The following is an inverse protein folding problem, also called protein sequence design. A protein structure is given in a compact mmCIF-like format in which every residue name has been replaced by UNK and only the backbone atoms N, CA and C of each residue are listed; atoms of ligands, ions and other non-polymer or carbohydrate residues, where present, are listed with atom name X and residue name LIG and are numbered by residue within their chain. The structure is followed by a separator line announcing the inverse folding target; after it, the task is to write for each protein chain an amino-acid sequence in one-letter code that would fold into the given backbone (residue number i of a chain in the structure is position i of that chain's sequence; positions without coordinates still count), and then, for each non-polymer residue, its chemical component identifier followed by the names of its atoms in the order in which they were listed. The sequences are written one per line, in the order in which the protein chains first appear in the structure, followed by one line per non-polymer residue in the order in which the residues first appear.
data_IF_507335491136
#
_entry.id   IF_507335491136
#
_cell.length_a   1.000
_cell.length_b   1.000
_cell.length_c   1.000
_cell.angle_alpha   90.00
_cell.angle_beta   90.00
_cell.angle_gamma   90.00
#
_symmetry.space_group_name_H-M   'P 1'
#
loop_
_entity.id
_entity.type
_entity.pdbx_description
1 polymer ?
#
# COMPACT_ATOMS: atom_id res chain seq x y z
N UNK A 1 13.58 -13.01 -99.66
CA UNK A 1 12.08 -12.71 -99.15
C UNK A 1 12.31 -13.84 -97.47
N UNK A 2 12.55 -12.77 -96.75
CA UNK A 2 11.95 -13.94 -95.34
C UNK A 2 11.62 -12.94 -93.91
N UNK A 3 10.12 -13.05 -93.52
CA UNK A 3 9.93 -11.98 -92.73
C UNK A 3 10.26 -12.45 -91.23
N UNK A 4 10.35 -11.86 -90.51
CA UNK A 4 11.01 -11.72 -89.07
C UNK A 4 9.88 -11.03 -88.07
N UNK A 5 9.62 -12.19 -87.46
CA UNK A 5 8.84 -11.71 -86.40
C UNK A 5 9.36 -11.73 -85.10
N UNK A 6 9.17 -10.66 -85.00
CA UNK A 6 9.44 -10.14 -83.83
C UNK A 6 8.68 -10.60 -82.48
N UNK A 7 8.74 -11.32 -81.44
CA UNK A 7 8.25 -11.71 -80.07
C UNK A 7 8.29 -10.90 -78.85
N UNK A 8 7.09 -10.27 -78.90
CA UNK A 8 7.56 -8.95 -77.59
C UNK A 8 7.14 -10.20 -76.40
N UNK A 9 7.79 -10.06 -75.33
CA UNK A 9 7.22 -10.53 -74.00
C UNK A 9 7.74 -9.94 -72.82
N UNK A 10 6.29 -9.64 -72.88
CA UNK A 10 5.93 -8.98 -71.79
C UNK A 10 6.12 -9.33 -70.68
N UNK A 11 6.85 -8.62 -69.61
CA UNK A 11 7.32 -9.29 -67.78
C UNK A 11 6.07 -8.48 -67.35
N UNK A 12 5.19 -9.35 -66.57
CA UNK A 12 4.38 -8.56 -65.64
C UNK A 12 5.23 -8.48 -64.65
N UNK A 13 5.67 -7.31 -63.86
CA UNK A 13 5.87 -7.35 -62.31
C UNK A 13 4.65 -7.43 -61.43
N UNK A 14 4.31 -8.47 -60.68
CA UNK A 14 3.52 -8.53 -59.65
C UNK A 14 4.16 -7.46 -58.76
N UNK A 15 4.18 -6.24 -57.92
CA UNK A 15 4.33 -5.84 -57.06
C UNK A 15 3.41 -6.42 -55.50
N UNK A 16 4.16 -7.54 -54.70
CA UNK A 16 3.23 -8.15 -53.53
C UNK A 16 3.43 -6.18 -52.52
N UNK A 17 2.32 -5.83 -52.47
CA UNK A 17 1.99 -4.89 -51.12
C UNK A 17 2.12 -5.70 -50.00
N UNK A 18 3.21 -5.48 -49.08
CA UNK A 18 3.50 -6.22 -47.80
C UNK A 18 2.64 -4.69 -46.80
N UNK A 19 1.42 -4.95 -46.67
CA UNK A 19 0.57 -4.52 -45.51
C UNK A 19 1.28 -4.63 -43.99
N UNK A 20 2.24 -3.91 -43.50
CA UNK A 20 2.36 -3.55 -41.68
C UNK A 20 0.94 -3.34 -41.61
N UNK A 21 0.38 -4.28 -40.66
CA UNK A 21 -0.50 -3.84 -39.38
C UNK A 21 0.09 -3.49 -38.21
N UNK A 22 -0.06 -2.32 -37.88
CA UNK A 22 0.60 -2.07 -36.87
C UNK A 22 -0.74 -2.32 -35.71
N UNK A 23 -0.06 -3.41 -35.14
CA UNK A 23 -1.42 -3.79 -34.18
C UNK A 23 -0.53 -2.31 -33.19
N UNK A 24 -1.72 -1.85 -32.79
CA UNK A 24 -1.68 -0.61 -31.72
C UNK A 24 -2.08 -1.34 -30.42
N UNK A 25 -1.58 -2.05 -29.34
CA UNK A 25 -1.72 -2.31 -28.82
C UNK A 25 -2.70 -1.48 -27.45
N UNK A 26 -4.13 -2.04 -27.86
CA UNK A 26 -5.09 -1.05 -27.06
C UNK A 26 -4.47 -1.17 -25.35
N UNK A 27 -4.62 -0.32 -24.72
CA UNK A 27 -4.18 0.70 -23.91
C UNK A 27 -5.18 -0.41 -22.71
N UNK A 28 -4.65 -1.52 -21.76
CA UNK A 28 -5.66 -1.77 -20.61
C UNK A 28 -6.13 -0.53 -19.94
N UNK A 29 -7.86 -1.11 -19.87
CA UNK A 29 -8.58 -0.55 -19.05
C UNK A 29 -7.90 -0.24 -17.48
N UNK A 30 -8.29 0.59 -16.95
CA UNK A 30 -8.13 1.04 -15.80
C UNK A 30 -8.85 0.28 -14.48
N UNK A 31 -8.47 -0.18 -13.61
CA UNK A 31 -9.02 -0.80 -12.50
C UNK A 31 -10.14 -0.42 -12.06
N UNK A 32 -11.26 -0.93 -12.23
CA UNK A 32 -12.57 -0.50 -11.71
C UNK A 32 -13.34 -0.72 -10.64
N UNK A 33 -12.94 -2.08 -9.72
CA UNK A 33 -13.30 -2.47 -8.45
C UNK A 33 -12.81 -1.45 -7.34
N UNK A 34 -13.19 -1.74 -6.24
CA UNK A 34 -12.76 -0.99 -4.73
C UNK A 34 -11.72 -0.88 -4.47
N UNK A 35 -10.82 -0.30 -3.41
CA UNK A 35 -9.89 0.05 -3.46
C UNK A 35 -9.35 -0.08 -1.66
N UNK A 36 -8.74 -0.41 -0.97
CA UNK A 36 -8.41 -0.54 0.22
C UNK A 36 -6.76 0.61 0.79
N UNK A 37 -6.87 1.37 0.96
CA UNK A 37 -5.76 2.26 1.53
C UNK A 37 -5.13 1.54 2.70
N UNK A 38 -3.99 1.15 2.82
CA UNK A 38 -3.78 0.17 3.67
C UNK A 38 -2.49 1.27 4.64
N UNK A 39 -2.24 2.38 4.08
CA UNK A 39 -1.32 3.08 4.95
C UNK A 39 -2.06 4.80 4.64
N UNK A 40 -2.67 5.36 5.23
CA UNK A 40 -3.04 6.91 6.05
C UNK A 40 -2.50 7.06 7.14
N UNK A 41 -2.50 8.34 7.00
CA UNK A 41 -2.29 9.72 8.07
C UNK A 41 -3.56 10.40 8.12
N UNK A 42 -3.93 10.42 9.36
CA UNK A 42 -4.49 11.56 9.29
C UNK A 42 -4.34 12.56 11.16
N UNK A 43 -3.59 12.96 10.49
CA UNK A 43 -2.16 13.88 11.78
C UNK A 43 -2.94 15.20 12.10
N UNK A 44 -2.98 15.83 13.51
CA UNK A 44 -3.11 17.02 13.90
C UNK A 44 -2.84 18.03 12.93
N UNK A 45 -2.26 18.31 12.01
CA UNK A 45 -1.69 19.42 11.27
C UNK A 45 -2.89 19.21 9.90
N UNK A 46 -2.99 18.49 9.70
CA UNK A 46 -4.56 17.73 8.83
C UNK A 46 -5.75 18.27 9.70
N UNK A 47 -6.03 18.55 10.88
CA UNK A 47 -7.22 18.08 11.67
C UNK A 47 -6.86 18.01 12.98
N UNK A 48 -7.17 18.74 14.09
CA UNK A 48 -7.10 18.92 15.84
C UNK A 48 -8.25 18.48 16.40
N UNK A 49 -9.22 18.15 15.93
CA UNK A 49 -10.92 17.72 16.16
C UNK A 49 -11.57 19.22 16.33
N UNK A 50 -10.95 20.87 15.88
CA UNK A 50 -11.97 21.65 15.77
C UNK A 50 -11.16 22.35 14.45
N UNK A 51 -10.29 22.37 14.11
CA UNK A 51 -9.38 23.35 13.00
C UNK A 51 -8.49 22.57 11.98
N UNK A 52 -8.01 23.04 11.32
CA UNK A 52 -7.29 22.48 10.14
C UNK A 52 -7.40 22.22 8.92
N UNK A 53 -7.02 22.47 7.44
CA UNK A 53 -7.53 22.61 6.09
C UNK A 53 -8.74 21.14 6.04
N UNK A 54 -8.53 20.10 6.65
CA UNK A 54 -8.99 18.78 5.75
C UNK A 54 -9.38 17.98 6.74
N UNK A 55 -10.85 18.67 6.85
CA UNK A 55 -11.83 18.14 8.41
C UNK A 55 -12.39 16.49 7.50
N UNK A 56 -13.28 15.79 8.01
CA UNK A 56 -13.26 14.45 8.15
C UNK A 56 -14.48 13.99 7.24
N UNK A 57 -14.89 15.24 6.51
CA UNK A 57 -16.28 15.34 5.39
C UNK A 57 -15.22 15.10 4.09
N UNK A 58 -14.07 16.59 3.96
CA UNK A 58 -13.29 16.17 3.10
C UNK A 58 -12.28 15.61 2.99
N UNK A 59 -11.75 15.00 3.68
CA UNK A 59 -10.98 13.52 3.27
C UNK A 59 -11.75 12.72 2.86
N UNK A 60 -12.95 11.88 3.41
CA UNK A 60 -14.05 10.52 2.91
C UNK A 60 -14.29 11.24 1.45
N UNK A 61 -14.88 12.55 1.75
CA UNK A 61 -15.02 12.74 0.55
C UNK A 61 -14.28 12.45 -1.06
N UNK A 62 -13.08 12.66 -0.54
CA UNK A 62 -11.77 12.38 -1.18
C UNK A 62 -11.84 10.57 -1.83
N UNK A 63 -11.65 9.68 -0.62
CA UNK A 63 -11.70 8.52 -0.66
C UNK A 63 -13.16 7.87 -1.19
N UNK A 64 -14.12 8.41 -1.11
CA UNK A 64 -15.48 7.84 -2.24
C UNK A 64 -14.84 8.10 -3.27
N UNK A 65 -15.01 9.64 -3.76
CA UNK A 65 -14.33 9.96 -5.48
C UNK A 65 -13.06 8.67 -5.99
N UNK A 66 -12.47 8.93 -5.33
CA UNK A 66 -11.51 7.91 -5.60
C UNK A 66 -11.62 5.79 -5.60
N UNK A 67 -13.03 5.90 -5.15
CA UNK A 67 -13.84 4.26 -5.05
C UNK A 67 -12.61 3.71 -3.73
N UNK A 68 -12.07 4.44 -2.85
CA UNK A 68 -11.50 3.17 -1.27
C UNK A 68 -12.60 2.81 -0.87
N UNK A 69 -12.63 1.75 -0.41
CA UNK A 69 -13.92 1.99 0.82
C UNK A 69 -13.47 0.68 2.01
N UNK A 70 -12.18 1.03 2.32
CA UNK A 70 -11.33 0.90 3.32
C UNK A 70 -9.88 1.65 4.09
N UNK A 71 -9.77 1.56 4.73
CA UNK A 71 -8.98 2.65 5.32
C UNK A 71 -8.00 2.22 6.63
N UNK A 72 -6.34 1.38 6.57
CA UNK A 72 -5.72 1.61 7.84
C UNK A 72 -5.48 2.92 8.36
N UNK A 73 -6.14 3.53 9.62
CA UNK A 73 -5.71 4.87 10.22
C UNK A 73 -5.21 4.57 10.97
N UNK A 74 -3.76 5.42 11.23
CA UNK A 74 -2.65 5.57 12.13
C UNK A 74 -1.82 6.94 12.29
N UNK A 75 -2.84 7.80 12.81
CA UNK A 75 -2.11 9.70 13.31
C UNK A 75 -1.72 9.45 14.44
N UNK A 76 -0.71 10.31 14.23
CA UNK A 76 -0.17 11.44 15.24
C UNK A 76 -0.79 12.64 15.82
N UNK A 77 -1.10 12.68 16.88
CA UNK A 77 -1.08 11.38 17.65
C UNK A 77 -2.77 10.54 17.16
N UNK A 78 -2.80 9.69 18.56
CA UNK A 78 -3.88 8.65 17.44
C UNK A 78 -5.12 9.39 17.95
N UNK A 79 -5.26 10.51 18.15
CA UNK A 79 -6.94 11.35 18.19
C UNK A 79 -7.10 11.61 16.81
N UNK A 80 -6.70 11.39 16.22
CA UNK A 80 -6.46 11.72 14.58
C UNK A 80 -7.18 10.62 14.16
N UNK A 81 -7.17 9.17 14.51
CA UNK A 81 -7.53 7.99 14.35
C UNK A 81 -8.43 7.76 14.92
N UNK A 82 -9.10 7.64 15.84
CA UNK A 82 -9.95 8.47 16.96
C UNK A 82 -11.25 9.28 16.14
N UNK A 83 -10.80 10.30 15.59
CA UNK A 83 -11.35 11.37 14.87
C UNK A 83 -12.08 10.82 13.52
N UNK A 84 -11.60 9.87 13.05
CA UNK A 84 -12.16 9.37 11.66
C UNK A 84 -12.52 8.31 12.24
N UNK A 85 -12.41 7.54 13.36
CA UNK A 85 -13.30 6.44 13.77
C UNK A 85 -14.79 6.66 14.00
N UNK A 86 -14.85 8.07 14.82
CA UNK A 86 -15.48 8.15 15.72
C UNK A 86 -16.88 9.52 14.72
N UNK A 87 -16.44 9.35 13.51
CA UNK A 87 -16.95 10.17 12.50
C UNK A 87 -17.90 9.34 11.28
N UNK A 88 -18.71 8.71 12.53
CA UNK A 88 -19.63 7.68 11.95
C UNK A 88 -20.75 8.07 10.78
N UNK A 89 -21.20 8.85 10.69
CA UNK A 89 -22.35 9.49 10.07
C UNK A 89 -21.40 9.70 8.59
N UNK A 90 -20.26 10.47 8.60
CA UNK A 90 -19.87 10.89 7.22
C UNK A 90 -18.80 9.37 6.33
N UNK A 91 -18.37 8.59 7.80
CA UNK A 91 -17.42 7.19 7.09
C UNK A 91 -18.94 6.68 6.17
N UNK A 92 -20.01 6.19 7.21
CA UNK A 92 -21.01 5.80 6.04
C UNK A 92 -21.89 6.41 4.86
N UNK A 93 -21.92 7.61 4.93
CA UNK A 93 -22.31 8.14 3.97
C UNK A 93 -21.18 8.43 2.78
N UNK A 94 -19.99 7.66 2.99
CA UNK A 94 -18.84 8.12 2.14
C UNK A 94 -18.88 6.19 1.85
N UNK A 95 -19.37 5.44 2.11
CA UNK A 95 -19.26 4.44 2.52
C UNK A 95 -17.62 4.09 2.61
N UNK A 96 -16.54 3.86 3.54
CA UNK A 96 -15.61 4.05 4.11
C UNK A 96 -15.70 3.04 5.21
N UNK A 97 -14.70 2.44 5.20
CA UNK A 97 -14.99 1.41 6.27
C UNK A 97 -13.07 1.58 7.38
N UNK A 98 -13.14 2.41 8.67
CA UNK A 98 -11.97 2.56 9.42
C UNK A 98 -11.52 2.00 10.28
N UNK A 99 -10.28 1.37 10.01
CA UNK A 99 -9.50 -0.09 10.42
C UNK A 99 -8.37 0.68 11.30
N UNK A 100 -8.57 0.77 12.46
CA UNK A 100 -8.11 1.22 13.49
C UNK A 100 -6.46 1.31 14.08
N UNK A 101 -5.53 1.89 13.97
CA UNK A 101 -4.12 1.10 14.11
C UNK A 101 -3.36 2.14 14.81
N UNK A 102 -2.99 1.28 15.89
CA UNK A 102 -2.35 2.47 17.16
C UNK A 102 -0.92 3.10 16.65
N UNK A 103 -0.91 4.18 16.92
CA UNK A 103 0.40 4.98 16.36
C UNK A 103 1.14 5.02 17.39
N UNK A 104 2.39 4.52 17.56
CA UNK A 104 4.08 4.77 18.74
C UNK A 104 3.91 6.40 19.18
N UNK A 105 3.50 7.08 18.42
CA UNK A 105 4.23 8.48 18.79
C UNK A 105 3.02 9.03 19.46
N UNK A 106 3.59 9.75 20.17
CA UNK A 106 2.70 11.33 21.51
C UNK A 106 3.03 12.06 20.52
N UNK A 107 4.20 12.74 20.49
CA UNK A 107 4.75 14.15 19.70
C UNK A 107 6.07 12.91 18.89
N UNK A 108 6.92 14.42 17.89
CA UNK A 108 8.09 13.87 17.27
C UNK A 108 9.06 13.66 17.53
N UNK A 109 9.39 13.73 19.44
CA UNK A 109 10.64 13.05 19.66
C UNK A 109 10.33 11.88 19.34
N UNK A 110 9.32 10.90 19.78
CA UNK A 110 8.72 9.98 19.98
C UNK A 110 9.44 8.82 19.02
N UNK A 111 9.93 9.17 17.55
CA UNK A 111 10.44 8.84 16.15
C UNK A 111 11.52 7.98 16.49
N UNK A 112 12.60 8.68 17.31
CA UNK A 112 13.26 8.42 17.46
C UNK A 112 13.89 7.70 18.55
N UNK A 113 13.13 7.53 19.69
CA UNK A 113 13.18 6.88 21.15
C UNK A 113 12.48 5.62 21.13
N UNK A 114 10.98 5.58 20.86
CA UNK A 114 9.66 4.89 21.01
C UNK A 114 10.59 3.37 21.43
N UNK A 115 11.59 3.01 20.83
CA UNK A 115 12.00 1.67 21.10
C UNK A 115 13.01 1.61 22.10
N UNK A 116 12.80 2.56 23.14
CA UNK A 116 13.65 2.46 24.32
C UNK A 116 12.74 2.93 25.41
N UNK A 117 11.69 3.22 25.40
CA UNK A 117 10.63 4.00 26.06
C UNK A 117 9.47 3.06 26.32
N UNK A 118 10.01 2.55 27.27
CA UNK A 118 8.54 1.76 27.91
C UNK A 118 7.44 2.25 28.12
N UNK A 119 7.10 3.36 28.17
CA UNK A 119 6.13 4.48 28.35
C UNK A 119 5.26 4.35 27.20
N UNK A 120 5.54 4.25 26.01
CA UNK A 120 4.95 3.86 24.56
C UNK A 120 4.72 2.68 24.94
N UNK A 121 5.31 1.45 25.07
CA UNK A 121 4.50 -0.09 25.44
C UNK A 121 3.01 0.13 26.22
N UNK A 122 3.56 0.69 27.25
CA UNK A 122 2.40 1.18 28.15
C UNK A 122 1.56 1.94 27.38
N UNK A 123 1.67 2.97 27.10
CA UNK A 123 0.47 3.90 26.33
C UNK A 123 -0.65 2.53 25.08
N UNK A 124 0.33 1.71 24.10
CA UNK A 124 0.03 1.06 23.38
C UNK A 124 -1.02 -0.31 24.07
N UNK A 125 -0.92 -0.57 24.97
CA UNK A 125 -1.24 -1.34 26.20
C UNK A 125 -2.44 -1.02 26.34
N UNK A 126 -2.91 0.61 27.01
CA UNK A 126 -3.59 1.39 27.32
C UNK A 126 -4.60 1.74 25.88
N UNK A 127 -4.40 2.30 24.67
CA UNK A 127 -5.07 2.20 23.46
C UNK A 127 -6.24 0.87 23.39
N UNK A 128 -5.17 0.01 22.91
CA UNK A 128 -5.78 -1.18 22.80
C UNK A 128 -6.80 -1.23 23.85
N UNK A 129 -6.37 -1.72 25.12
CA UNK A 129 -7.76 -1.91 26.15
C UNK A 129 -9.33 -1.01 25.87
N UNK A 130 -8.48 0.22 25.19
CA UNK A 130 -9.76 1.28 25.12
C UNK A 130 -10.46 1.18 24.03
N UNK A 131 -9.86 0.91 22.81
CA UNK A 131 -10.02 0.44 21.59
C UNK A 131 -11.07 2.46 21.02
N UNK A 132 -11.87 2.17 19.74
CA UNK A 132 -12.60 3.34 18.92
C UNK A 132 -13.65 3.35 18.93
N UNK A 133 -14.46 4.32 18.21
CA UNK A 133 -15.66 4.21 18.29
C UNK A 133 -16.09 3.42 16.95
N UNK A 134 -15.06 2.91 15.59
CA UNK A 134 -15.26 1.96 14.87
C UNK A 134 -14.81 0.71 15.40
N UNK A 135 -14.32 0.71 16.84
CA UNK A 135 -14.43 -0.90 17.51
C UNK A 135 -12.90 -1.18 17.45
N UNK A 136 -12.31 -2.31 18.64
CA UNK A 136 -11.54 -2.55 18.54
C UNK A 136 -10.35 -2.33 17.76
N UNK A 137 -8.98 -1.79 17.86
CA UNK A 137 -8.01 -1.60 17.46
C UNK A 137 -7.65 -2.78 16.67
N UNK A 138 -7.07 -2.98 15.15
CA UNK A 138 -6.67 -3.55 14.50
C UNK A 138 -5.29 -3.99 14.34
N UNK A 139 -4.34 -3.23 14.91
CA UNK A 139 -2.64 -3.15 14.55
C UNK A 139 -2.39 -1.64 14.85
N UNK A 140 -0.78 -2.18 15.32
CA UNK A 140 -0.30 -1.19 15.73
C UNK A 140 1.08 -0.52 14.45
N UNK A 141 1.22 0.68 14.98
CA UNK A 141 2.10 1.25 13.29
C UNK A 141 1.14 2.57 13.02
N UNK A 142 1.77 2.94 11.83
CA UNK A 142 3.21 3.01 11.60
C UNK A 142 4.47 3.22 12.98
N UNK A 143 5.82 2.74 12.72
CA UNK A 143 6.51 3.03 13.35
C UNK A 143 8.00 2.67 12.39
N UNK A 144 8.81 3.79 12.64
CA UNK A 144 9.99 3.98 12.20
C UNK A 144 11.59 3.63 12.57
N UNK A 145 12.19 2.82 12.24
CA UNK A 145 13.43 2.48 12.76
C UNK A 145 14.67 3.04 11.40
N UNK A 146 14.80 4.15 11.90
CA UNK A 146 16.00 4.85 10.64
C UNK A 146 17.38 3.55 11.10
N UNK A 147 17.40 3.19 12.08
CA UNK A 147 18.70 2.04 12.43
C UNK A 147 18.05 0.50 12.76
N UNK A 148 18.51 -0.27 11.95
CA UNK A 148 17.40 -1.42 12.06
C UNK A 148 18.36 -2.25 13.39
N UNK A 149 19.31 -1.85 14.12
CA UNK A 149 20.02 -2.64 15.26
C UNK A 149 18.64 -1.87 16.34
N UNK A 150 17.81 -0.81 16.23
CA UNK A 150 16.81 -0.65 17.13
C UNK A 150 15.63 -1.46 17.06
N UNK A 151 15.72 -2.65 16.28
CA UNK A 151 14.60 -3.91 16.03
C UNK A 151 14.78 -5.14 16.98
N UNK A 152 16.02 -4.89 17.37
CA UNK A 152 16.63 -6.03 17.96
C UNK A 152 16.53 -5.62 19.82
N UNK A 153 15.81 -4.48 20.16
CA UNK A 153 15.61 -3.80 21.56
C UNK A 153 14.46 -4.58 21.84
N UNK A 154 14.49 -4.18 23.47
CA UNK A 154 13.41 -4.94 24.24
C UNK A 154 11.94 -4.58 23.95
N UNK A 155 11.69 -3.07 23.73
CA UNK A 155 10.23 -2.30 23.22
C UNK A 155 10.21 -3.03 22.15
N UNK A 156 10.72 -2.98 20.74
CA UNK A 156 10.56 -3.94 19.94
C UNK A 156 9.78 -5.32 19.59
N UNK A 157 10.90 -5.90 20.59
CA UNK A 157 10.81 -7.07 21.13
C UNK A 157 9.06 -7.85 21.33
N UNK A 158 8.64 -6.83 22.23
CA UNK A 158 7.57 -6.46 23.84
C UNK A 158 6.36 -6.67 22.89
N UNK A 159 6.28 -5.51 21.53
CA UNK A 159 5.78 -4.82 20.89
C UNK A 159 4.85 -5.80 19.77
N UNK A 160 6.50 -6.72 19.01
CA UNK A 160 6.34 -7.43 18.04
C UNK A 160 5.46 -8.62 18.84
N UNK A 161 5.69 -9.59 20.20
CA UNK A 161 4.97 -10.28 20.55
C UNK A 161 3.42 -10.24 21.19
N UNK A 162 3.61 -8.87 21.80
CA UNK A 162 1.79 -8.24 22.16
C UNK A 162 1.23 -8.11 20.58
N UNK A 163 1.71 -7.83 19.85
CA UNK A 163 0.41 -7.66 18.17
C UNK A 163 0.63 -9.21 17.87
N UNK A 164 1.32 -10.09 17.88
CA UNK A 164 1.19 -11.61 17.54
C UNK A 164 0.05 -12.28 18.98
N UNK A 165 0.20 -12.35 20.47
CA UNK A 165 -0.33 -12.83 20.97
C UNK A 165 -2.30 -12.31 20.78
N UNK A 166 -2.25 -11.07 20.43
CA UNK A 166 -3.60 -10.38 20.49
C UNK A 166 -4.35 -10.24 18.72
N UNK A 167 -3.39 -10.72 18.22
CA UNK A 167 -4.13 -10.76 16.36
C UNK A 167 -3.84 -9.80 16.02
N UNK A 168 -2.84 -8.60 16.34
CA UNK A 168 -3.24 -7.76 15.82
C UNK A 168 -1.83 -7.19 14.66
N UNK A 169 -2.33 -6.37 13.35
CA UNK A 169 -1.31 -6.35 12.39
C UNK A 169 -0.25 -5.41 12.36
N UNK A 170 1.25 -5.40 12.29
CA UNK A 170 2.03 -4.46 12.43
C UNK A 170 2.64 -4.01 11.19
N UNK A 171 2.71 -2.34 11.34
CA UNK A 171 2.56 -1.74 10.13
C UNK A 171 4.28 -1.06 10.56
N UNK A 172 4.98 -1.60 9.90
CA UNK A 172 6.99 -1.02 9.79
C UNK A 172 7.07 -0.18 8.84
N UNK A 173 8.07 0.91 8.92
CA UNK A 173 8.78 1.89 7.94
C UNK A 173 9.93 1.95 8.58
N UNK A 174 10.89 0.13 7.86
CA UNK A 174 11.89 0.09 8.14
C UNK A 174 12.91 -0.62 7.09
N UNK A 175 13.56 -0.87 7.10
CA UNK A 175 15.16 -1.20 5.81
C UNK A 175 14.86 -2.88 6.33
N UNK A 176 15.48 -3.90 4.79
CA UNK A 176 15.03 -4.85 4.95
C UNK A 176 16.15 -6.14 6.15
N UNK A 177 17.01 -4.76 6.67
CA UNK A 177 17.91 -6.07 7.59
C UNK A 177 17.12 -6.04 9.38
N UNK A 178 15.65 -4.48 9.26
CA UNK A 178 15.17 -4.64 10.33
C UNK A 178 14.09 -5.70 10.55
N UNK A 179 13.17 -6.35 9.07
CA UNK A 179 12.18 -7.54 8.55
C UNK A 179 12.88 -8.19 9.55
N UNK A 180 13.84 -8.57 9.11
CA UNK A 180 14.58 -10.25 9.93
C UNK A 180 14.29 -10.14 11.38
N UNK A 181 15.15 -9.35 11.91
CA UNK A 181 15.11 -8.76 13.47
C UNK A 181 13.91 -8.79 14.08
N UNK A 182 13.14 -7.76 13.41
CA UNK A 182 11.52 -7.99 14.16
C UNK A 182 10.38 -9.21 13.79
N UNK A 183 11.03 -9.89 13.09
CA UNK A 183 10.32 -11.05 12.63
C UNK A 183 11.12 -12.48 13.06
N UNK A 184 12.17 -12.09 13.92
CA UNK A 184 13.02 -13.05 14.73
C UNK A 184 12.06 -13.17 16.39
N UNK A 185 11.49 -11.78 16.92
CA UNK A 185 11.12 -11.63 17.66
C UNK A 185 9.40 -12.59 17.84
N UNK A 186 8.83 -12.68 16.85
CA UNK A 186 7.82 -13.11 16.34
C UNK A 186 6.99 -13.71 15.13
N UNK A 187 7.51 -14.98 14.80
CA UNK A 187 8.00 -15.27 13.60
C UNK A 187 6.05 -15.95 12.63
N UNK A 188 5.01 -15.27 14.33
CA UNK A 188 4.00 -15.77 13.33
C UNK A 188 2.99 -14.45 13.32
N UNK A 189 3.82 -13.47 13.81
CA UNK A 189 3.14 -11.95 13.60
C UNK A 189 2.94 -11.84 11.97
N UNK A 190 1.79 -10.94 12.23
CA UNK A 190 1.26 -10.43 10.51
C UNK A 190 2.28 -8.81 10.40
N UNK A 191 3.04 -8.48 9.09
CA UNK A 191 3.75 -7.42 9.05
C UNK A 191 3.14 -7.06 8.05
N UNK A 192 3.31 -5.79 7.80
CA UNK A 192 2.83 -4.77 6.62
C UNK A 192 4.01 -4.13 6.52
N UNK A 193 4.96 -4.16 5.77
CA UNK A 193 6.12 -3.30 5.52
C UNK A 193 5.98 -2.33 4.48
N UNK A 194 5.96 -1.41 5.07
CA UNK A 194 5.69 0.23 4.24
C UNK A 194 6.60 0.46 3.60
N UNK A 195 6.39 1.02 2.34
CA UNK A 195 7.21 1.47 0.69
C UNK A 195 7.54 0.25 0.17
N UNK A 196 7.02 -1.04 1.32
CA UNK A 196 7.99 -2.29 0.57
C UNK A 196 9.56 -1.87 0.82
N UNK A 197 10.11 -1.39 1.91
CA UNK A 197 11.34 -1.01 2.23
C UNK A 197 12.06 0.65 2.33
N UNK A 198 12.22 1.35 3.53
CA UNK A 198 13.44 2.35 3.11
C UNK A 198 14.28 2.08 2.54
N UNK A 199 15.27 3.23 1.69
CA UNK A 199 16.31 3.27 0.90
C UNK A 199 15.76 2.43 -0.04
N UNK A 200 14.84 1.85 -0.58
CA UNK A 200 14.16 1.19 -1.96
C UNK A 200 15.23 -0.20 -1.61
N UNK A 201 14.69 -1.48 -1.19
CA UNK A 201 15.12 -2.38 -1.04
C UNK A 201 15.52 -3.15 -2.71
N UNK A 202 16.28 -4.05 -3.63
CA UNK A 202 16.03 -4.47 -4.96
C UNK A 202 14.94 -5.81 -4.65
N UNK A 203 14.48 -5.92 -5.95
CA UNK A 203 13.21 -6.95 -5.70
C UNK A 203 13.45 -7.78 -5.49
N UNK A 204 14.92 -8.45 -5.79
CA UNK A 204 15.00 -9.78 -5.32
C UNK A 204 15.26 -9.98 -4.17
N UNK A 205 15.38 -8.96 -3.30
CA UNK A 205 15.34 -9.31 -1.88
C UNK A 205 14.23 -9.26 -0.91
N UNK A 206 13.39 -8.64 -1.52
CA UNK A 206 11.95 -8.27 -1.72
C UNK A 206 11.61 -9.84 -1.85
N UNK A 207 11.60 -10.35 -2.56
CA UNK A 207 11.36 -11.53 -3.14
C UNK A 207 11.35 -12.88 -2.39
N UNK A 208 12.69 -12.43 -1.23
CA UNK A 208 13.54 -13.67 -0.68
C UNK A 208 12.91 -13.40 0.36
N UNK A 209 12.41 -11.93 1.29
CA UNK A 209 11.89 -11.85 2.69
C UNK A 209 10.53 -12.55 2.09
N UNK A 210 9.68 -12.27 1.13
CA UNK A 210 8.50 -13.15 0.92
C UNK A 210 8.37 -14.28 1.04
N UNK A 211 9.60 -15.08 0.82
CA UNK A 211 9.49 -16.39 1.04
C UNK A 211 9.34 -16.72 2.06
N UNK A 212 10.83 -15.83 2.70
CA UNK A 212 11.09 -16.23 4.70
C UNK A 212 9.90 -16.45 5.30
N UNK A 213 8.99 -15.08 4.79
CA UNK A 213 8.01 -14.95 6.17
C UNK A 213 6.69 -14.90 5.23
N UNK A 214 5.71 -15.85 5.19
CA UNK A 214 4.70 -16.47 5.12
C UNK A 214 3.58 -15.33 5.13
N UNK A 215 3.71 -14.38 6.46
CA UNK A 215 2.71 -13.40 7.02
C UNK A 215 3.15 -11.97 6.70
N UNK A 216 4.55 -11.69 5.69
CA UNK A 216 4.86 -10.91 5.37
C UNK A 216 4.41 -9.92 4.20
N UNK A 217 3.61 -8.76 4.23
CA UNK A 217 3.02 -7.79 3.40
C UNK A 217 3.59 -6.55 2.66
N UNK A 218 3.79 -6.26 1.66
CA UNK A 218 4.75 -5.34 1.16
C UNK A 218 3.32 -4.20 0.57
N UNK A 219 3.69 -2.93 1.62
CA UNK A 219 3.03 -1.80 1.08
C UNK A 219 3.70 -1.00 -0.04
N UNK A 220 2.91 -0.34 -0.70
CA UNK A 220 3.22 -0.21 -2.33
C UNK A 220 3.63 1.69 -2.01
N UNK A 221 3.10 2.59 -1.43
CA UNK A 221 2.74 3.39 -1.11
C UNK A 221 4.20 4.13 -1.54
N UNK A 222 4.35 5.22 -2.35
CA UNK A 222 5.60 6.13 -2.39
C UNK A 222 7.11 5.18 -3.07
N UNK A 223 6.79 3.70 -3.21
CA UNK A 223 8.13 3.02 -3.60
C UNK A 223 8.88 3.33 -4.68
N UNK A 224 10.05 3.82 -4.97
CA UNK A 224 10.61 3.91 -5.71
C UNK A 224 10.81 2.43 -6.58
N UNK A 225 10.90 3.29 -8.21
CA UNK A 225 11.27 2.07 -9.18
C UNK A 225 9.80 0.92 -9.38
N UNK A 226 9.05 1.10 -9.01
CA UNK A 226 7.40 0.24 -9.07
C UNK A 226 6.82 0.42 -10.17
N UNK A 227 7.10 1.84 -10.73
CA UNK A 227 6.53 1.91 -11.73
C UNK A 227 7.28 2.61 -12.85
N UNK A 228 7.43 1.82 -13.94
CA UNK A 228 8.28 2.64 -15.55
C UNK A 228 7.56 3.71 -16.35
N UNK A 229 7.87 3.99 -17.75
CA UNK A 229 7.49 4.65 -18.27
C UNK A 229 5.72 4.59 -18.61
N UNK A 230 4.79 5.76 -18.67
CA UNK A 230 3.60 5.73 -18.68
C UNK A 230 2.92 5.11 -17.62
N UNK A 231 3.60 4.94 -16.37
CA UNK A 231 2.96 4.98 -15.19
C UNK A 231 2.60 3.49 -15.07
N UNK A 232 2.88 2.02 -15.70
CA UNK A 232 2.41 1.27 -15.60
C UNK A 232 3.89 0.53 -14.59
N UNK A 233 3.78 -0.48 -13.67
CA UNK A 233 4.49 -1.36 -13.38
C UNK A 233 6.01 -1.97 -13.86
N UNK A 234 7.17 -1.62 -13.65
CA UNK A 234 8.58 -2.13 -14.12
C UNK A 234 8.37 -3.86 -14.33
N UNK A 235 9.16 -4.02 -15.20
CA UNK A 235 8.15 -5.72 -15.43
C UNK A 235 9.30 -6.64 -14.41
N UNK A 236 10.04 -6.13 -13.68
CA UNK A 236 10.63 -7.15 -11.91
C UNK A 236 9.06 -7.09 -11.12
N UNK A 237 9.13 -5.43 -11.33
CA UNK A 237 7.87 -5.61 -9.71
C UNK A 237 6.35 -6.13 -10.45
N UNK A 238 6.18 -6.38 -11.46
CA UNK A 238 5.21 -7.03 -12.31
C UNK A 238 4.95 -8.65 -11.99
N UNK A 239 6.43 -8.98 -12.34
CA UNK A 239 6.90 -10.63 -12.06
C UNK A 239 6.57 -10.99 -10.96
N UNK A 240 7.11 -10.02 -9.90
CA UNK A 240 6.93 -10.27 -8.74
C UNK A 240 5.69 -10.31 -7.88
N UNK A 241 4.84 -9.68 -8.07
CA UNK A 241 3.39 -9.48 -8.03
C UNK A 241 2.34 -10.79 -8.43
N UNK A 242 3.10 -10.96 -9.42
CA UNK A 242 1.88 -12.42 -10.36
C UNK A 242 2.50 -13.40 -9.49
N UNK A 243 3.84 -13.45 -9.17
CA UNK A 243 4.22 -14.72 -8.18
C UNK A 243 3.70 -14.88 -7.35
N UNK A 244 3.29 -13.63 -6.88
CA UNK A 244 3.30 -13.20 -5.53
C UNK A 244 1.58 -12.44 -4.68
N UNK A 245 0.46 -12.99 -5.78
CA UNK A 245 -0.71 -12.12 -5.74
C UNK A 245 -1.73 -11.72 -4.47
N UNK A 246 -1.56 -11.96 -3.24
CA UNK A 246 -1.35 -12.28 -2.10
C UNK A 246 -0.57 -11.77 -1.21
N UNK A 247 0.27 -10.98 -1.54
CA UNK A 247 1.44 -10.39 -0.77
C UNK A 247 1.66 -8.79 -0.69
N UNK A 248 0.92 -8.42 -1.43
CA UNK A 248 0.70 -6.44 -1.85
C UNK A 248 -0.45 -6.00 -1.43
N UNK A 249 0.13 -4.25 -1.16
CA UNK A 249 -1.11 -3.54 -0.68
C UNK A 249 -0.60 -2.60 -1.15
N UNK A 250 -1.78 -1.18 -1.57
CA UNK A 250 -1.85 -0.20 -1.84
C UNK A 250 -2.18 0.84 -0.63
N UNK A 251 -1.41 2.07 -0.64
CA UNK A 251 -1.22 3.18 0.37
C UNK A 251 -1.77 4.42 -0.20
N UNK A 252 -1.77 5.25 0.65
CA UNK A 252 -1.67 6.68 0.63
C UNK A 252 -0.48 7.55 0.95
N UNK A 253 -0.60 7.29 2.51
CA UNK A 253 1.01 7.68 3.48
C UNK A 253 0.55 9.01 3.18
N UNK A 254 -0.29 9.55 3.79
CA UNK A 254 -0.69 11.10 3.50
C UNK A 254 -0.21 12.06 5.15
N UNK A 255 1.29 11.59 5.44
CA UNK A 255 1.72 12.02 6.45
C UNK A 255 1.87 13.67 7.00
N UNK A 256 1.56 14.26 5.68
CA UNK A 256 1.66 15.59 5.08
C UNK A 256 0.50 16.63 4.19
N UNK A 257 0.35 17.57 4.64
CA UNK A 257 -0.93 18.07 4.28
C UNK A 257 -0.72 18.12 2.68
N UNK A 258 0.63 18.18 2.38
CA UNK A 258 0.91 18.66 0.55
C UNK A 258 0.46 17.53 0.14
N UNK A 259 0.18 16.14 0.84
CA UNK A 259 -0.64 15.16 -0.14
C UNK A 259 -1.83 15.05 0.19
N UNK A 260 -2.82 15.78 1.10
CA UNK A 260 -4.36 15.59 0.80
C UNK A 260 -5.05 15.96 -0.96
N UNK A 261 -4.19 17.00 -1.45
CA UNK A 261 -4.45 17.17 -2.72
C UNK A 261 -3.86 16.50 -3.83
N UNK A 262 -2.90 15.65 -3.80
CA UNK A 262 -2.64 14.49 -4.35
C UNK A 262 -3.23 13.06 -4.59
N UNK A 263 -4.15 12.87 -3.26
CA UNK A 263 -4.72 11.71 -2.88
C UNK A 263 -5.15 11.43 -4.03
N UNK A 264 -6.16 11.99 -4.62
CA UNK A 264 -7.28 11.27 -6.17
C UNK A 264 -6.21 11.02 -7.10
N UNK A 265 -5.27 11.66 -7.50
CA UNK A 265 -4.16 11.31 -8.63
C UNK A 265 -3.35 10.16 -8.11
N UNK A 266 -3.28 9.67 -6.97
CA UNK A 266 -2.16 8.71 -6.76
C UNK A 266 -3.35 7.52 -6.95
N UNK A 267 -4.29 7.58 -6.03
CA UNK A 267 -5.21 6.54 -6.71
C UNK A 267 -5.81 5.68 -7.89
N UNK A 268 -5.79 7.43 -8.72
CA UNK A 268 -5.70 7.22 -10.21
C UNK A 268 -4.69 6.26 -10.74
N UNK A 269 -3.30 6.90 -9.86
CA UNK A 269 -2.13 5.97 -10.93
C UNK A 269 -2.22 4.47 -9.64
N UNK A 270 -2.77 4.21 -8.92
CA UNK A 270 -2.68 3.02 -8.75
C UNK A 270 -3.93 2.15 -9.72
N UNK A 271 -5.14 2.58 -10.08
CA UNK A 271 -6.22 2.28 -10.81
C UNK A 271 -5.34 1.89 -12.32
N UNK A 272 -4.70 3.09 -12.72
CA UNK A 272 -3.83 2.54 -13.84
C UNK A 272 -2.81 1.33 -14.36
N UNK A 273 -1.97 1.13 -13.38
CA UNK A 273 -1.10 -0.22 -13.38
C UNK A 273 -2.10 -1.22 -13.01
N UNK A 274 -2.88 -0.85 -11.98
CA UNK A 274 -3.74 -2.67 -11.27
C UNK A 274 -4.55 -3.03 -12.49
N UNK A 275 -4.90 -2.36 -13.56
CA UNK A 275 -5.64 -2.60 -14.74
C UNK A 275 -4.32 -3.05 -16.13
N UNK A 276 -3.11 -3.03 -15.85
CA UNK A 276 -2.62 -3.83 -16.37
C UNK A 276 -2.03 -5.18 -15.96
N UNK A 277 -2.54 -5.46 -14.67
CA UNK A 277 -2.49 -6.72 -14.26
C UNK A 277 -3.89 -7.93 -14.65
N UNK A 278 -3.66 -9.27 -14.35
CA UNK A 278 -5.07 -10.50 -14.68
C UNK A 278 -5.91 -9.56 -13.45
N UNK A 279 -7.42 -9.56 -13.58
CA UNK A 279 -8.22 -9.06 -12.92
C UNK A 279 -8.17 -9.58 -11.80
N UNK A 280 -7.91 -10.78 -11.56
CA UNK A 280 -7.79 -11.63 -9.86
C UNK A 280 -6.74 -10.94 -9.37
N UNK A 281 -5.45 -10.39 -9.99
CA UNK A 281 -4.42 -10.11 -9.02
C UNK A 281 -4.70 -8.59 -9.00
N UNK A 282 -5.59 -7.75 -9.66
CA UNK A 282 -5.51 -6.50 -9.40
C UNK A 282 -6.73 -6.77 -8.27
N UNK A 283 -8.00 -7.25 -8.07
CA UNK A 283 -8.67 -7.04 -7.20
C UNK A 283 -7.68 -7.26 -5.76
N UNK A 284 -7.29 -8.89 -6.26
CA UNK A 284 -6.12 -9.34 -4.58
C UNK A 284 -5.60 -8.19 -4.13
N UNK A 285 -4.83 -7.71 -5.21
CA UNK A 285 -3.83 -6.12 -4.55
C UNK A 285 -4.58 -4.88 -3.79
N UNK A 286 -5.38 -4.64 -5.25
CA UNK A 286 -6.57 -3.09 -5.02
C UNK A 286 -7.15 -3.13 -3.63
N UNK A 287 -7.78 -4.36 -3.30
CA UNK A 287 -8.89 -4.94 -2.04
C UNK A 287 -8.52 -5.73 -1.42
N UNK A 288 -8.45 -7.25 -1.88
CA UNK A 288 -8.90 -8.36 -1.46
C UNK A 288 -8.00 -8.99 -0.07
N UNK A 289 -6.33 -8.38 -0.38
CA UNK A 289 -5.40 -8.73 0.47
C UNK A 289 -5.57 -7.41 1.83
N UNK A 290 -6.04 -6.67 1.86
CA UNK A 290 -6.08 -6.18 2.80
C UNK A 290 -7.39 -5.99 3.35
N UNK A 291 -8.42 -6.60 3.29
CA UNK A 291 -9.60 -6.94 3.87
C UNK A 291 -9.98 -8.36 4.58
N UNK A 292 -8.53 -8.98 4.03
CA UNK A 292 -8.74 -9.96 4.44
C UNK A 292 -7.77 -9.95 5.74
N UNK A 293 -6.78 -8.95 5.83
CA UNK A 293 -6.31 -8.82 7.14
C UNK A 293 -7.50 -8.26 8.27
N UNK A 294 -8.19 -8.12 7.74
CA UNK A 294 -9.08 -7.56 8.73
C UNK A 294 -10.45 -8.20 9.42
N UNK A 295 -10.64 -9.32 8.30
CA UNK A 295 -11.88 -9.97 8.26
C UNK A 295 -12.31 -10.79 9.53
N UNK A 296 -13.06 -11.08 10.59
CA UNK A 296 -13.17 -11.68 12.05
C UNK A 296 -12.73 -13.03 11.46
N UNK A 297 -12.03 -13.60 11.82
CA UNK A 297 -11.68 -15.03 12.08
C UNK A 297 -13.02 -15.72 12.34
N UNK A 298 -13.10 -16.72 11.50
CA UNK A 298 -14.55 -17.59 12.21
C UNK A 298 -14.06 -18.59 12.78
#
# INVERSE_FOLDING_TARGET
MIVDRVRRVGRLAALLAVSWSVAVAAQAADYAGPLFDAHLHYNEEAWDGRSGPYPPADVLSRMRRSGVRAIIANSRPNDGTKTLAGATRQTAEAGVTVVPFIRLYRNRADYDNWFRDDTIYKMVQDEFARGTAAGPYRGIGEFHLYDSRNADGPVAARLMKFAAANDLVVLAHVDDAAIDLLMAHAPQARLIWAHTGIGGAPVERVAQLLARYPRLMGELSYRPGLTCDGGQLCPAWRALMLANPGRFLIGSDTWTNSRWPQYESLMSGYRRWLGGLPADVARRIGWENGAALHAPRL
#
